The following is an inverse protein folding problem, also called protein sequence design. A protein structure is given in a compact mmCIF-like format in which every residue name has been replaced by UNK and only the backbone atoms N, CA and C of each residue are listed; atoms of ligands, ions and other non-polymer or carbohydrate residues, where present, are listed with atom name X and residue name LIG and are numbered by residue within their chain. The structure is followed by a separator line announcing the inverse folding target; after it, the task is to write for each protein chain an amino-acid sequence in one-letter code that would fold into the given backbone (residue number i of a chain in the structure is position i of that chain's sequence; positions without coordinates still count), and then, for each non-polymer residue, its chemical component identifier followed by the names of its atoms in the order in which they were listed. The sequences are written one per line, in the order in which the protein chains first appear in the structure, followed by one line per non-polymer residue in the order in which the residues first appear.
data_IF_365469007620
#
_entry.id   IF_365469007620
#
_cell.length_a   1.000
_cell.length_b   1.000
_cell.length_c   1.000
_cell.angle_alpha   90.00
_cell.angle_beta   90.00
_cell.angle_gamma   90.00
#
_symmetry.space_group_name_H-M   'P 1'
#
loop_
_entity.id
_entity.type
_entity.pdbx_description
1 polymer ?
#
# COMPACT_ATOMS: atom_id res chain seq x y z
N UNK A 1 -52.75 -38.88 70.30
CA UNK A 1 -51.74 -38.93 70.34
C UNK A 1 -51.68 -39.74 68.57
N UNK A 2 -51.38 -38.64 67.64
CA UNK A 2 -50.73 -39.01 66.34
C UNK A 2 -50.39 -37.25 65.73
N UNK A 3 -49.14 -36.80 65.89
CA UNK A 3 -48.20 -36.11 65.38
C UNK A 3 -47.68 -36.22 63.76
N UNK A 4 -48.36 -35.60 62.65
CA UNK A 4 -47.59 -35.76 61.91
C UNK A 4 -48.32 -34.98 60.72
N UNK A 5 -49.18 -34.06 60.66
CA UNK A 5 -49.41 -33.34 58.95
C UNK A 5 -49.63 -31.99 59.04
N UNK A 6 -48.12 -31.49 59.32
CA UNK A 6 -48.13 -30.05 59.40
C UNK A 6 -46.83 -29.10 59.08
N UNK A 7 -45.88 -30.32 58.38
CA UNK A 7 -44.64 -30.08 57.38
C UNK A 7 -44.02 -29.88 56.39
N UNK A 8 -45.11 -30.68 55.53
CA UNK A 8 -44.76 -30.67 54.63
C UNK A 8 -45.80 -29.79 53.14
N UNK A 9 -46.65 -29.02 53.81
CA UNK A 9 -46.85 -27.92 52.83
C UNK A 9 -46.49 -26.77 52.53
N UNK A 10 -45.80 -26.55 53.52
CA UNK A 10 -44.99 -25.28 53.70
C UNK A 10 -43.76 -25.38 52.72
N UNK A 11 -42.83 -25.87 53.07
CA UNK A 11 -41.44 -26.31 52.10
C UNK A 11 -41.77 -26.53 50.72
N UNK A 12 -42.56 -26.77 50.04
CA UNK A 12 -43.61 -27.33 48.78
C UNK A 12 -44.06 -25.98 48.32
N UNK A 13 -44.14 -25.26 49.13
CA UNK A 13 -44.75 -24.18 48.00
C UNK A 13 -44.11 -23.07 48.14
N UNK A 14 -43.02 -23.13 49.06
CA UNK A 14 -41.44 -22.11 48.78
C UNK A 14 -40.31 -22.35 47.70
N UNK A 15 -40.35 -23.80 47.68
CA UNK A 15 -39.61 -24.37 46.63
C UNK A 15 -40.20 -23.75 45.06
N UNK A 16 -41.77 -24.29 44.93
CA UNK A 16 -42.54 -23.87 43.37
C UNK A 16 -42.55 -22.68 43.61
N UNK A 17 -42.40 -21.51 44.42
CA UNK A 17 -42.62 -19.90 44.16
C UNK A 17 -40.99 -19.62 43.75
N UNK A 18 -39.63 -20.47 44.52
CA UNK A 18 -38.28 -20.20 43.89
C UNK A 18 -37.99 -20.90 42.40
N UNK A 19 -39.15 -21.97 42.01
CA UNK A 19 -38.80 -22.47 40.47
C UNK A 19 -39.46 -20.86 39.63
N UNK A 20 -40.34 -20.84 39.90
CA UNK A 20 -41.09 -19.62 39.05
C UNK A 20 -40.70 -18.11 38.98
N UNK A 21 -40.16 -17.98 40.20
CA UNK A 21 -39.70 -16.37 39.84
C UNK A 21 -38.19 -16.73 39.27
N UNK A 22 -37.41 -18.45 39.31
CA UNK A 22 -36.40 -18.23 38.74
C UNK A 22 -36.51 -18.44 37.07
N UNK A 23 -37.36 -18.95 36.89
CA UNK A 23 -37.73 -19.62 35.27
C UNK A 23 -38.05 -18.14 35.07
N UNK A 24 -38.82 -16.63 35.43
CA UNK A 24 -38.86 -15.41 35.74
C UNK A 24 -38.00 -14.59 35.02
N UNK A 25 -36.95 -14.71 35.90
CA UNK A 25 -35.89 -14.07 35.84
C UNK A 25 -35.12 -14.23 34.79
N UNK A 26 -34.89 -16.01 34.06
CA UNK A 26 -34.47 -16.46 32.96
C UNK A 26 -35.00 -16.26 32.19
N UNK A 27 -36.34 -16.09 31.80
CA UNK A 27 -36.85 -15.90 30.65
C UNK A 27 -36.42 -13.94 30.59
N UNK A 28 -36.91 -13.37 31.16
CA UNK A 28 -36.22 -11.65 31.18
C UNK A 28 -34.81 -11.66 31.18
N UNK A 29 -33.77 -12.02 32.02
CA UNK A 29 -32.22 -12.19 30.90
C UNK A 29 -32.25 -12.49 29.76
N UNK A 30 -32.72 -13.88 29.01
CA UNK A 30 -32.64 -14.40 27.80
C UNK A 30 -33.42 -13.13 26.83
N UNK A 31 -34.59 -12.46 27.09
CA UNK A 31 -34.76 -11.12 26.06
C UNK A 31 -34.33 -10.16 26.25
N UNK A 32 -33.11 -9.40 27.23
CA UNK A 32 -32.61 -8.50 27.45
C UNK A 32 -30.81 -9.06 26.46
N UNK A 33 -30.68 -10.21 26.62
CA UNK A 33 -29.25 -10.97 26.07
C UNK A 33 -29.97 -10.98 24.45
N UNK A 34 -31.01 -11.19 23.85
CA UNK A 34 -31.62 -11.15 22.80
C UNK A 34 -31.60 -9.66 22.10
N UNK A 35 -32.23 -8.93 22.86
CA UNK A 35 -32.33 -7.39 22.38
C UNK A 35 -30.70 -6.46 22.11
N UNK A 36 -29.87 -7.35 23.23
CA UNK A 36 -28.21 -7.00 22.88
C UNK A 36 -27.78 -7.63 21.57
N UNK A 37 -28.44 -8.59 21.57
CA UNK A 37 -27.61 -9.53 20.27
C UNK A 37 -28.03 -8.80 19.17
N UNK A 38 -29.50 -8.30 18.97
CA UNK A 38 -30.11 -7.73 17.32
C UNK A 38 -29.45 -6.42 17.69
N UNK A 39 -28.79 -5.45 18.67
CA UNK A 39 -27.90 -4.34 18.62
C UNK A 39 -26.75 -4.54 18.44
N UNK A 40 -26.05 -5.44 18.69
CA UNK A 40 -24.63 -6.09 18.18
C UNK A 40 -24.89 -6.40 16.30
N UNK A 41 -25.68 -6.70 16.16
CA UNK A 41 -25.64 -7.61 14.62
C UNK A 41 -26.58 -5.93 13.97
N UNK A 42 -26.79 -5.23 14.52
CA UNK A 42 -27.40 -4.12 13.40
C UNK A 42 -26.20 -3.28 13.78
N UNK A 43 -25.33 -2.80 14.48
CA UNK A 43 -23.79 -2.61 14.51
C UNK A 43 -23.18 -3.00 13.36
N UNK A 44 -23.07 -4.58 13.26
CA UNK A 44 -22.14 -4.97 12.69
C UNK A 44 -22.63 -4.82 11.17
N UNK A 45 -23.60 -4.73 10.76
CA UNK A 45 -24.37 -4.63 9.26
C UNK A 45 -24.02 -3.60 8.81
N UNK A 46 -24.26 -2.42 9.90
CA UNK A 46 -24.31 -0.78 9.79
C UNK A 46 -22.55 -0.62 8.89
N UNK A 47 -21.34 -1.18 10.03
CA UNK A 47 -20.38 -1.29 10.00
C UNK A 47 -19.52 -2.18 8.35
N UNK A 48 -20.78 -3.13 7.88
CA UNK A 48 -20.15 -3.72 6.80
C UNK A 48 -20.95 -3.13 5.74
N UNK A 49 -21.92 -2.67 5.61
CA UNK A 49 -22.96 -1.77 4.75
C UNK A 49 -21.45 -0.51 4.33
N UNK A 50 -21.14 0.11 5.69
CA UNK A 50 -19.97 1.45 5.02
C UNK A 50 -18.76 1.13 4.56
N UNK A 51 -18.36 -0.45 5.11
CA UNK A 51 -16.87 -1.00 4.08
C UNK A 51 -17.72 -1.13 2.94
N UNK A 52 -18.55 -1.95 2.71
CA UNK A 52 -19.44 -2.35 1.02
C UNK A 52 -19.49 -0.77 0.17
N UNK A 53 -20.35 0.32 1.01
CA UNK A 53 -20.41 1.54 0.36
C UNK A 53 -18.84 2.15 0.13
N UNK A 54 -18.31 2.04 0.47
CA UNK A 54 -17.05 2.57 0.54
C UNK A 54 -17.00 3.49 1.29
N UNK A 55 -17.93 4.19 2.29
CA UNK A 55 -17.98 5.52 3.26
C UNK A 55 -16.90 5.55 4.21
N UNK A 56 -15.89 5.50 4.05
CA UNK A 56 -14.82 5.37 5.18
C UNK A 56 -14.35 7.27 5.41
N UNK A 57 -14.26 7.72 6.68
CA UNK A 57 -14.21 8.73 7.35
C UNK A 57 -12.96 9.53 6.24
N UNK A 58 -13.57 10.94 5.48
CA UNK A 58 -12.91 11.95 4.96
C UNK A 58 -11.63 12.30 5.87
N UNK A 59 -11.10 12.00 6.73
CA UNK A 59 -10.36 12.34 7.44
C UNK A 59 -9.10 11.75 8.14
N UNK A 60 -8.45 11.23 7.24
CA UNK A 60 -7.20 10.63 7.37
C UNK A 60 -6.16 11.68 6.61
N UNK A 61 -5.56 12.68 7.84
CA UNK A 61 -4.31 13.28 7.87
C UNK A 61 -3.23 12.91 6.75
N UNK A 62 -2.40 13.84 6.38
CA UNK A 62 -1.59 13.25 5.58
C UNK A 62 -0.62 12.71 6.72
N UNK A 63 0.14 11.31 6.05
CA UNK A 63 1.23 10.74 6.87
C UNK A 63 2.48 10.64 5.74
N UNK A 64 2.90 11.39 6.47
CA UNK A 64 4.53 11.41 5.63
C UNK A 64 5.27 10.34 6.11
N UNK A 65 5.54 9.12 5.01
CA UNK A 65 6.44 8.69 5.07
C UNK A 65 7.63 8.87 4.74
N UNK A 66 8.97 8.88 5.57
CA UNK A 66 10.24 8.71 5.55
C UNK A 66 11.19 7.73 5.23
N UNK A 67 11.73 7.76 4.39
CA UNK A 67 13.24 6.93 3.83
C UNK A 67 13.78 7.76 4.39
N UNK A 68 15.18 7.84 5.70
CA UNK A 68 15.95 8.49 5.96
C UNK A 68 17.36 7.96 5.74
N UNK A 69 18.00 7.00 5.04
CA UNK A 69 18.76 6.84 4.78
C UNK A 69 19.67 6.49 2.86
N UNK A 70 18.30 6.76 2.09
CA UNK A 70 18.79 6.71 0.90
C UNK A 70 19.08 8.21 0.79
N UNK A 71 18.91 8.96 1.40
CA UNK A 71 19.29 10.53 0.96
C UNK A 71 20.57 10.91 1.85
N UNK A 72 21.28 9.77 2.17
CA UNK A 72 22.33 10.06 2.88
C UNK A 72 23.20 9.45 2.18
N UNK A 73 22.80 8.35 1.12
CA UNK A 73 23.65 7.26 0.24
C UNK A 73 23.64 7.66 -1.25
N UNK A 74 22.48 8.81 -1.50
CA UNK A 74 22.95 9.62 -2.81
C UNK A 74 23.11 10.62 -2.65
N UNK A 75 23.87 10.93 -1.52
CA UNK A 75 25.06 12.18 -1.34
C UNK A 75 24.40 13.75 -1.85
N UNK A 76 24.94 14.32 -1.71
CA UNK A 76 24.94 15.64 -2.41
C UNK A 76 25.01 16.19 -3.51
N UNK A 77 25.32 15.04 -4.17
CA UNK A 77 25.93 15.56 -6.10
C UNK A 77 25.13 14.97 -7.01
N UNK A 78 25.85 14.40 -8.09
CA UNK A 78 26.09 13.26 -8.95
C UNK A 78 25.30 12.08 -8.58
N UNK A 79 24.03 11.24 -8.92
CA UNK A 79 23.98 9.90 -8.30
C UNK A 79 25.35 9.08 -8.41
N UNK A 80 25.71 9.31 -9.97
CA UNK A 80 27.47 8.68 -9.98
C UNK A 80 28.50 8.77 -9.05
N UNK A 81 28.58 10.00 -8.24
CA UNK A 81 29.44 10.63 -7.22
C UNK A 81 29.17 10.04 -6.24
N UNK A 82 28.16 9.31 -5.52
CA UNK A 82 27.09 9.18 -4.33
C UNK A 82 27.98 7.79 -3.34
N UNK A 83 27.45 8.27 -2.17
CA UNK A 83 27.90 7.35 -1.56
C UNK A 83 28.06 5.59 -1.84
N UNK A 84 26.38 5.65 -2.79
CA UNK A 84 25.72 4.22 -2.83
C UNK A 84 26.59 3.64 -4.12
N UNK A 85 26.91 4.49 -5.29
CA UNK A 85 27.47 4.15 -6.12
C UNK A 85 29.00 3.88 -5.80
N UNK A 86 29.80 4.59 -4.99
CA UNK A 86 31.20 4.95 -4.87
C UNK A 86 31.55 4.02 -4.05
N UNK A 87 30.80 3.92 -2.95
CA UNK A 87 30.84 2.78 -1.72
C UNK A 87 30.62 1.78 -1.53
N UNK A 88 29.54 2.01 -1.76
CA UNK A 88 28.54 0.06 -1.64
C UNK A 88 28.94 -0.81 -2.94
N UNK A 89 29.28 -0.17 -4.13
CA UNK A 89 29.21 -1.12 -5.68
C UNK A 89 30.72 -0.36 -5.62
N UNK A 90 31.54 -0.24 -5.06
CA UNK A 90 32.91 0.24 -5.11
C UNK A 90 33.45 0.78 -6.54
N UNK A 91 32.25 1.77 -7.03
CA UNK A 91 32.30 2.55 -8.15
C UNK A 91 31.77 1.53 -9.43
N UNK A 92 31.82 0.48 -8.96
CA UNK A 92 30.85 -0.62 -10.58
C UNK A 92 29.68 0.06 -10.69
N UNK A 93 29.34 0.01 -11.70
CA UNK A 93 27.39 0.32 -12.27
C UNK A 93 27.63 -0.84 -13.05
N UNK A 94 28.37 -2.06 -13.38
CA UNK A 94 27.63 -3.36 -13.75
C UNK A 94 26.56 -3.72 -13.05
N UNK A 95 25.78 -4.51 -14.21
CA UNK A 95 24.70 -4.83 -14.03
C UNK A 95 24.60 -6.12 -12.75
N UNK A 96 23.61 -5.69 -11.76
CA UNK A 96 23.94 -6.97 -10.78
C UNK A 96 22.57 -7.59 -10.75
N UNK A 97 22.19 -8.91 -10.16
CA UNK A 97 21.39 -9.80 -10.21
C UNK A 97 20.41 -9.99 -8.30
N UNK A 98 21.36 -8.74 -7.33
CA UNK A 98 20.97 -8.62 -6.18
C UNK A 98 20.54 -6.94 -5.87
N UNK A 99 19.90 -7.08 -5.27
CA UNK A 99 19.15 -5.63 -4.06
C UNK A 99 20.57 -5.38 -3.18
N UNK A 100 20.30 -4.02 -3.16
CA UNK A 100 20.57 -3.14 -2.09
C UNK A 100 19.97 -2.94 -0.75
N UNK A 101 20.32 -3.58 0.09
CA UNK A 101 19.16 -3.22 1.33
C UNK A 101 20.09 -1.98 2.20
N UNK A 102 19.52 -1.26 2.85
CA UNK A 102 20.27 0.10 3.16
C UNK A 102 19.81 -0.47 4.77
N UNK A 103 20.52 -0.60 5.94
CA UNK A 103 20.30 -0.89 7.23
C UNK A 103 21.07 0.06 7.95
N UNK A 104 21.70 0.64 7.79
CA UNK A 104 22.46 2.12 8.28
C UNK A 104 23.43 2.72 7.83
N UNK A 105 23.52 3.97 8.09
CA UNK A 105 24.37 4.85 7.50
C UNK A 105 25.65 4.62 6.86
N UNK A 106 26.09 3.37 7.65
CA UNK A 106 27.08 2.93 6.69
C UNK A 106 27.09 1.56 6.83
N UNK A 107 26.52 0.56 6.51
CA UNK A 107 26.35 -0.77 6.40
C UNK A 107 25.30 -0.93 5.40
N UNK A 108 25.01 -1.55 4.18
CA UNK A 108 24.28 -2.29 3.91
C UNK A 108 24.15 -3.95 3.83
N UNK A 109 23.08 -4.52 3.21
CA UNK A 109 22.52 -5.37 3.21
C UNK A 109 22.45 -6.48 2.29
N UNK A 110 22.41 -7.16 1.13
CA UNK A 110 22.29 -7.97 -0.05
C UNK A 110 21.06 -9.47 0.23
N UNK A 111 20.54 -9.21 0.90
CA UNK A 111 19.52 -10.53 1.39
C UNK A 111 18.29 -10.05 1.80
N UNK A 112 18.69 -9.28 3.10
CA UNK A 112 17.02 -8.65 3.28
C UNK A 112 17.45 -7.27 4.38
N UNK A 113 16.77 -6.87 4.92
CA UNK A 113 16.49 -5.84 5.75
C UNK A 113 16.20 -6.66 7.64
N UNK A 114 17.32 -6.91 8.07
CA UNK A 114 17.63 -7.50 9.16
C UNK A 114 16.90 -7.50 10.59
N UNK A 115 17.06 -6.25 10.70
CA UNK A 115 16.65 -5.03 11.77
C UNK A 115 15.05 -4.75 11.42
N UNK A 116 14.43 -4.99 10.41
CA UNK A 116 13.02 -4.96 10.54
C UNK A 116 12.22 -6.30 11.14
N UNK A 117 11.56 -6.31 12.05
CA UNK A 117 10.66 -7.25 12.23
C UNK A 117 9.35 -7.26 11.56
N UNK A 118 8.91 -8.25 11.22
CA UNK A 118 7.95 -8.41 10.02
C UNK A 118 8.02 -7.78 8.97
N UNK A 119 9.50 -8.07 8.09
CA UNK A 119 10.31 -8.17 7.15
C UNK A 119 9.25 -8.99 5.90
N UNK A 120 8.53 -8.13 4.61
CA UNK A 120 8.19 -9.52 4.01
C UNK A 120 9.13 -9.36 2.62
N UNK A 121 9.97 -10.65 2.80
CA UNK A 121 10.44 -10.81 1.79
C UNK A 121 10.31 -11.10 0.64
N UNK A 122 8.95 -11.31 0.16
CA UNK A 122 8.30 -11.46 -1.33
C UNK A 122 8.21 -9.99 -1.81
N UNK A 123 7.79 -9.67 -1.10
CA UNK A 123 7.48 -7.73 -1.33
C UNK A 123 8.71 -7.42 -1.30
N UNK A 124 9.65 -7.01 -0.36
CA UNK A 124 10.87 -6.33 -0.86
C UNK A 124 11.71 -6.89 -1.35
N UNK A 125 11.61 -7.95 -1.61
CA UNK A 125 12.32 -8.90 -2.12
C UNK A 125 12.70 -8.55 -3.80
N UNK A 126 14.41 -8.93 -4.37
CA UNK A 126 14.58 -8.94 -5.65
C UNK A 126 13.85 -9.02 -6.64
N UNK A 127 13.01 -10.42 -6.76
CA UNK A 127 12.65 -10.66 -7.83
C UNK A 127 11.29 -9.68 -8.18
N UNK A 128 10.52 -9.35 -6.89
CA UNK A 128 9.38 -8.38 -7.01
C UNK A 128 9.70 -7.18 -7.48
N UNK A 129 10.78 -6.53 -6.96
CA UNK A 129 11.06 -5.24 -7.51
C UNK A 129 11.93 -5.34 -8.44
N UNK A 130 12.07 -5.90 -9.04
CA UNK A 130 13.08 -6.54 -11.00
C UNK A 130 11.14 -6.66 -12.14
N UNK A 131 10.41 -7.26 -11.04
CA UNK A 131 9.46 -7.59 -11.66
C UNK A 131 8.49 -5.54 -11.90
N UNK A 132 8.48 -5.38 -11.30
CA UNK A 132 7.59 -3.82 -10.73
C UNK A 132 8.77 -2.90 -11.82
N UNK A 133 9.58 -3.04 -11.80
CA UNK A 133 10.52 -2.03 -12.53
C UNK A 133 10.30 -2.58 -14.00
N UNK A 134 10.40 -4.21 -14.79
CA UNK A 134 10.26 -4.70 -15.61
C UNK A 134 8.93 -4.05 -16.35
N UNK A 135 8.16 -4.36 -15.50
CA UNK A 135 6.56 -3.95 -15.76
C UNK A 135 5.92 -2.44 -16.18
N UNK A 136 6.77 -1.60 -15.55
CA UNK A 136 7.08 -0.18 -15.65
C UNK A 136 7.87 -0.32 -16.95
N UNK A 137 9.01 -0.68 -17.24
CA UNK A 137 9.69 -0.04 -18.26
C UNK A 137 9.04 -0.53 -19.89
N UNK A 138 8.27 -1.69 -19.54
CA UNK A 138 7.75 -2.53 -20.98
C UNK A 138 6.35 -1.78 -21.28
N UNK A 139 6.01 -1.41 -20.36
CA UNK A 139 5.03 -0.60 -20.94
C UNK A 139 4.84 1.22 -20.97
N UNK A 140 6.08 1.69 -20.37
CA UNK A 140 6.89 3.27 -20.44
C UNK A 140 6.32 3.83 -21.91
N UNK A 141 5.74 4.86 -22.11
CA UNK A 141 5.01 5.56 -23.09
C UNK A 141 5.19 7.16 -22.36
N UNK A 142 5.20 8.24 -23.64
CA UNK A 142 5.09 9.68 -23.63
C UNK A 142 5.94 10.12 -21.63
N UNK A 143 5.78 10.77 -21.14
CA UNK A 143 6.67 11.11 -19.78
C UNK A 143 7.37 9.90 -19.24
N UNK A 144 7.18 8.66 -19.50
CA UNK A 144 7.59 7.84 -19.08
C UNK A 144 8.76 7.11 -20.16
N UNK A 145 8.68 7.01 -21.46
CA UNK A 145 9.54 6.62 -22.35
C UNK A 145 11.04 6.78 -22.09
N UNK A 146 11.16 7.71 -21.38
CA UNK A 146 13.01 7.16 -20.52
C UNK A 146 13.36 6.14 -20.44
N UNK A 147 12.00 5.80 -19.33
CA UNK A 147 12.56 4.28 -18.56
C UNK A 147 13.13 3.25 -19.81
N UNK A 148 13.02 3.27 -20.81
CA UNK A 148 12.91 2.20 -21.91
C UNK A 148 14.12 2.25 -22.69
N UNK A 149 15.08 3.58 -21.75
CA UNK A 149 16.74 3.69 -22.12
C UNK A 149 17.45 3.22 -21.14
N UNK A 150 17.04 2.81 -19.89
CA UNK A 150 17.52 2.47 -18.76
C UNK A 150 17.39 1.01 -18.85
N UNK A 151 18.66 0.35 -18.13
CA UNK A 151 19.27 -0.49 -17.42
C UNK A 151 19.08 -0.90 -16.02
N UNK A 152 18.59 -1.43 -15.10
CA UNK A 152 18.72 -1.75 -14.16
C UNK A 152 20.17 -1.82 -13.07
N UNK A 153 20.91 -1.36 -12.72
CA UNK A 153 22.28 -2.00 -11.53
C UNK A 153 21.64 -2.81 -10.40
N UNK A 154 20.89 -2.18 -9.73
CA UNK A 154 20.21 -2.77 -8.66
C UNK A 154 18.87 -2.37 -7.96
N UNK A 155 17.94 -3.14 -7.55
CA UNK A 155 16.67 -2.30 -6.89
C UNK A 155 17.72 -2.09 -5.46
N UNK A 156 17.16 -1.12 -4.97
CA UNK A 156 17.54 -0.31 -3.61
C UNK A 156 16.72 -0.45 -2.32
N UNK A 157 16.59 -0.95 -1.35
CA UNK A 157 15.51 -0.80 -0.30
C UNK A 157 16.20 -0.12 0.75
N UNK A 158 15.46 1.16 1.27
CA UNK A 158 15.78 1.45 2.45
C UNK A 158 14.83 0.87 3.85
N UNK A 159 15.66 0.32 4.60
CA UNK A 159 15.24 -0.45 5.85
C UNK A 159 14.78 0.31 6.69
N UNK A 160 14.83 2.08 7.00
CA UNK A 160 14.21 2.63 7.89
C UNK A 160 13.07 3.14 7.25
N UNK A 161 12.27 2.41 6.09
CA UNK A 161 10.96 2.88 5.77
C UNK A 161 10.16 2.55 6.63
N UNK A 162 9.10 3.23 7.01
CA UNK A 162 8.61 2.90 8.17
C UNK A 162 7.48 1.99 7.64
N UNK A 163 6.93 1.87 6.48
CA UNK A 163 5.68 0.80 5.86
C UNK A 163 6.24 -0.72 5.10
N UNK A 164 7.78 -1.15 5.69
CA UNK A 164 8.15 -2.23 5.36
C UNK A 164 7.86 -3.47 6.01
N UNK A 165 6.90 -2.94 7.23
CA UNK A 165 6.17 -4.10 8.39
C UNK A 165 5.24 -4.43 7.75
N UNK A 166 4.84 -5.75 8.13
CA UNK A 166 3.80 -7.00 7.14
C UNK A 166 2.89 -6.90 8.19
N UNK A 167 3.26 -5.92 9.43
CA UNK A 167 1.79 -6.23 10.68
C UNK A 167 0.83 -5.32 10.40
N UNK A 168 1.03 -4.25 9.47
CA UNK A 168 0.02 -3.33 9.48
C UNK A 168 -0.79 -4.21 8.23
N UNK A 169 -2.08 -4.40 8.24
CA UNK A 169 -2.83 -5.48 7.38
C UNK A 169 -3.36 -4.26 6.59
N UNK A 170 -2.51 -2.79 6.51
CA UNK A 170 -3.25 -1.85 5.77
C UNK A 170 -1.88 -1.37 5.01
N UNK A 171 -0.92 -1.84 4.36
CA UNK A 171 -0.05 -1.69 3.54
C UNK A 171 -0.29 -1.39 2.30
N UNK A 172 -1.10 0.04 1.84
CA UNK A 172 -1.23 -0.12 0.53
C UNK A 172 -0.32 1.61 -0.13
N UNK A 173 0.62 1.17 0.58
CA UNK A 173 2.04 1.57 -0.19
C UNK A 173 2.94 1.39 -0.40
N UNK A 174 4.01 1.04 -1.04
CA UNK A 174 5.54 0.25 -1.15
C UNK A 174 6.20 1.73 -1.95
N UNK A 175 7.23 1.76 -1.19
CA UNK A 175 8.43 2.67 -1.48
C UNK A 175 9.60 1.69 -2.00
N UNK A 176 10.31 2.06 -3.14
CA UNK A 176 11.63 1.20 -3.68
C UNK A 176 12.56 2.37 -4.74
N UNK A 177 13.53 2.45 -4.55
CA UNK A 177 14.39 3.17 -5.62
C UNK A 177 15.12 1.82 -6.53
N UNK A 178 15.50 2.22 -7.37
CA UNK A 178 15.71 1.59 -8.58
C UNK A 178 17.24 2.59 -9.29
N UNK A 179 18.31 2.25 -9.11
CA UNK A 179 19.63 2.47 -8.99
C UNK A 179 20.01 1.87 -10.83
N UNK A 180 19.97 2.94 -11.79
CA UNK A 180 19.70 2.55 -13.20
C UNK A 180 21.11 3.15 -13.81
N UNK A 181 21.32 2.87 -15.01
CA UNK A 181 22.22 3.85 -16.04
C UNK A 181 21.24 3.41 -17.15
N UNK A 182 21.83 4.69 -17.96
CA UNK A 182 21.42 4.86 -19.37
C UNK A 182 22.15 3.35 -20.23
N UNK A 183 21.83 2.95 -21.46
CA UNK A 183 21.98 1.97 -22.13
C UNK A 183 23.07 2.58 -23.20
N UNK A 184 23.01 4.03 -23.93
CA UNK A 184 23.90 4.70 -24.75
C UNK A 184 25.24 4.86 -23.56
N UNK A 185 24.95 5.04 -22.37
CA UNK A 185 26.43 5.76 -21.54
C UNK A 185 26.01 5.14 -20.00
N UNK A 186 27.29 4.19 -20.05
CA UNK A 186 27.42 3.36 -18.68
C UNK A 186 27.74 4.31 -17.28
N UNK A 187 28.34 5.40 -17.84
CA UNK A 187 28.74 6.42 -16.64
C UNK A 187 27.31 6.95 -16.08
N UNK A 188 26.46 7.41 -17.06
CA UNK A 188 25.13 8.12 -16.50
C UNK A 188 24.44 7.54 -15.70
N UNK A 189 24.66 7.57 -14.40
CA UNK A 189 23.59 6.83 -12.97
C UNK A 189 22.64 8.06 -13.00
N UNK A 190 21.25 6.70 -12.72
CA UNK A 190 20.15 7.79 -12.23
C UNK A 190 19.64 6.80 -11.09
N UNK A 191 19.23 7.66 -10.02
CA UNK A 191 18.00 7.20 -9.08
C UNK A 191 16.96 7.10 -9.33
N UNK A 192 16.17 6.21 -9.59
CA UNK A 192 14.62 6.39 -10.03
C UNK A 192 13.87 6.14 -8.31
N UNK A 193 13.35 7.35 -7.72
CA UNK A 193 12.62 6.93 -6.35
C UNK A 193 10.68 6.43 -7.17
N UNK A 194 10.47 5.13 -6.70
CA UNK A 194 9.52 4.85 -6.90
C UNK A 194 8.45 4.34 -6.00
N UNK A 195 7.07 5.55 -5.87
CA UNK A 195 6.15 4.98 -4.62
C UNK A 195 5.13 4.15 -5.15
N UNK A 196 4.84 3.08 -5.22
CA UNK A 196 3.41 2.44 -5.31
C UNK A 196 2.68 2.43 -4.43
N UNK A 197 1.46 2.28 -4.89
CA UNK A 197 0.37 2.86 -4.10
C UNK A 197 -0.89 1.57 -4.35
N UNK A 198 -1.33 0.74 -3.55
CA UNK A 198 -3.08 0.19 -4.24
C UNK A 198 -4.01 1.04 -3.68
N UNK A 199 -4.88 2.04 -4.72
CA UNK A 199 -6.08 2.42 -5.22
C UNK A 199 -7.01 1.79 -6.04
N UNK A 200 -7.88 2.52 -5.24
CA UNK A 200 -8.90 2.63 -5.93
C UNK A 200 -9.15 3.34 -7.56
N UNK A 201 -10.16 2.87 -8.52
CA UNK A 201 -9.83 3.47 -10.15
C UNK A 201 -11.50 3.40 -10.00
N UNK A 202 -11.73 4.65 -11.14
CA UNK A 202 -13.08 4.46 -11.64
C UNK A 202 -12.88 6.05 -12.97
N UNK A 203 -13.61 4.96 -14.16
CA UNK A 203 -13.20 5.32 -15.06
C UNK A 203 -14.82 6.08 -15.43
N UNK A 204 -15.42 7.09 -15.68
CA UNK A 204 -16.44 7.45 -16.04
C UNK A 204 -17.38 7.29 -17.08
N UNK A 205 -16.63 7.60 -17.97
CA UNK A 205 -17.00 7.31 -19.68
C UNK A 205 -17.12 6.03 -19.57
N UNK A 206 -16.44 4.83 -19.13
CA UNK A 206 -16.55 3.12 -19.69
C UNK A 206 -18.02 3.07 -18.53
N UNK A 207 -18.25 3.49 -17.25
CA UNK A 207 -18.80 2.48 -16.39
C UNK A 207 -18.26 1.89 -15.41
N UNK A 208 -16.42 1.99 -15.36
CA UNK A 208 -15.56 0.79 -14.47
C UNK A 208 -14.71 1.19 -13.17
N UNK A 209 -14.37 0.69 -12.90
CA UNK A 209 -13.73 0.95 -11.66
C UNK A 209 -13.65 -0.39 -11.05
N UNK A 210 -12.46 -0.08 -10.22
CA UNK A 210 -12.02 -1.98 -9.40
C UNK A 210 -10.75 -1.12 -8.68
N UNK A 211 -9.88 -1.85 -8.19
CA UNK A 211 -8.69 -1.94 -7.56
C UNK A 211 -7.43 -1.70 -8.66
N UNK A 212 -5.99 -1.15 -8.37
CA UNK A 212 -5.25 -0.89 -9.21
C UNK A 212 -4.16 -0.41 -8.70
N UNK A 213 -2.98 -0.65 -9.16
CA UNK A 213 -1.78 -0.29 -8.57
C UNK A 213 -1.11 1.22 -9.42
N UNK A 214 -1.58 1.83 -8.29
CA UNK A 214 -0.80 3.39 -8.91
C UNK A 214 0.56 3.93 -9.07
N UNK A 215 1.95 4.39 -9.53
CA UNK A 215 3.14 4.26 -9.53
C UNK A 215 2.90 5.85 -9.66
N UNK A 216 4.23 6.50 -8.38
CA UNK A 216 4.62 7.61 -8.69
C UNK A 216 6.00 7.65 -9.16
N UNK A 217 6.76 8.09 -9.69
CA UNK A 217 8.25 7.55 -10.23
C UNK A 217 8.82 8.99 -10.87
N UNK A 218 9.96 9.14 -9.80
CA UNK A 218 10.98 10.30 -9.94
C UNK A 218 12.18 10.03 -10.11
N UNK A 219 12.65 10.28 -11.32
CA UNK A 219 14.44 10.32 -11.73
C UNK A 219 15.39 11.41 -10.91
N UNK A 220 15.96 10.80 -10.40
CA UNK A 220 17.03 12.08 -9.90
C UNK A 220 18.56 11.66 -10.25
N UNK A 221 19.04 12.30 -10.95
CA UNK A 221 20.93 12.40 -11.67
C UNK A 221 21.64 13.29 -10.59
N UNK A 222 21.13 14.34 -9.98
CA UNK A 222 22.11 14.94 -9.04
C UNK A 222 20.69 15.61 -7.58
N UNK A 223 21.35 15.47 -6.49
CA UNK A 223 20.83 15.72 -5.46
C UNK A 223 20.92 17.28 -5.47
N UNK A 224 21.31 17.89 -6.03
CA UNK A 224 21.53 19.38 -5.76
C UNK A 224 20.31 19.90 -6.64
N UNK A 225 19.65 19.15 -7.52
CA UNK A 225 18.35 19.38 -8.18
C UNK A 225 17.14 20.63 -7.25
N UNK A 226 16.95 21.46 -7.62
CA UNK A 226 15.90 22.28 -6.44
C UNK A 226 14.66 21.52 -6.97
N UNK A 227 14.49 21.11 -8.24
CA UNK A 227 12.73 20.68 -8.83
C UNK A 227 12.85 19.27 -9.20
N UNK A 228 12.15 18.10 -8.98
CA UNK A 228 12.20 17.14 -9.33
C UNK A 228 10.65 16.97 -10.17
N UNK A 229 10.73 16.12 -11.37
CA UNK A 229 10.02 15.79 -12.09
C UNK A 229 9.03 14.51 -11.51
N UNK A 230 7.79 14.31 -11.68
CA UNK A 230 7.07 13.40 -10.95
C UNK A 230 6.66 12.63 -12.76
N UNK A 231 6.65 11.33 -13.00
CA UNK A 231 5.90 10.42 -14.13
C UNK A 231 4.80 9.68 -12.90
N UNK A 232 4.23 9.62 -13.94
CA UNK A 232 2.46 8.68 -13.02
C UNK A 232 2.37 7.60 -14.29
N UNK A 233 2.08 6.47 -13.61
CA UNK A 233 1.69 5.64 -14.28
C UNK A 233 0.28 4.50 -13.03
N UNK A 234 -0.21 3.90 -13.78
CA UNK A 234 -1.26 3.37 -13.24
C UNK A 234 -1.59 2.10 -14.30
N UNK A 235 -1.81 1.08 -13.27
CA UNK A 235 -2.19 -0.49 -13.34
C UNK A 235 -3.29 -0.92 -12.86
N UNK A 236 -3.94 -0.78 -13.99
CA UNK A 236 -5.91 -1.18 -13.70
C UNK A 236 -5.51 -2.76 -13.18
N UNK A 237 -6.80 -3.14 -12.14
CA UNK A 237 -7.40 -4.47 -12.14
C UNK A 237 -5.96 -5.34 -11.10
N UNK A 238 -4.83 -4.73 -11.11
CA UNK A 238 -4.34 -5.21 -10.14
C UNK A 238 -4.55 -5.21 -8.65
N UNK A 239 -3.98 -6.30 -7.31
CA UNK A 239 -3.37 -7.28 -8.14
C UNK A 239 -4.00 -8.35 -8.26
N UNK A 240 -5.39 -8.51 -9.11
CA UNK A 240 -6.32 -9.42 -9.83
C UNK A 240 -5.40 -9.80 -11.32
N UNK A 241 -4.42 -9.18 -11.66
CA UNK A 241 -3.63 -9.83 -12.86
C UNK A 241 -2.32 -10.30 -12.78
N UNK A 242 -2.00 -11.60 -13.46
CA UNK A 242 -0.81 -11.71 -12.87
C UNK A 242 0.22 -10.89 -13.51
N UNK A 243 0.20 -9.82 -13.90
CA UNK A 243 1.25 -8.72 -14.51
C UNK A 243 0.96 -7.04 -14.66
N UNK A 244 0.95 -5.91 -13.57
CA UNK A 244 0.78 -5.09 -13.93
C UNK A 244 0.66 -4.42 -14.87
N UNK A 245 -0.19 -4.49 -15.63
CA UNK A 245 -0.48 -3.03 -17.26
C UNK A 245 -0.27 -1.81 -17.09
N UNK A 246 0.94 -1.38 -16.47
CA UNK A 246 0.69 0.26 -16.47
C UNK A 246 0.34 0.95 -17.64
N UNK A 247 -0.01 1.81 -17.75
CA UNK A 247 -0.45 3.17 -18.22
C UNK A 247 0.33 4.54 -17.77
N UNK A 248 1.29 5.03 -18.55
CA UNK A 248 1.88 6.10 -18.45
C UNK A 248 0.54 7.30 -18.06
N UNK A 249 0.89 8.24 -17.04
CA UNK A 249 -0.21 9.24 -17.12
C UNK A 249 0.40 10.59 -16.50
N UNK A 250 -0.80 11.18 -17.18
CA UNK A 250 -0.17 12.95 -16.26
C UNK A 250 -1.14 13.34 -15.46
N UNK A 251 -0.73 13.99 -14.46
CA UNK A 251 -1.75 14.38 -13.22
C UNK A 251 -2.16 15.92 -14.14
N UNK A 252 -3.83 15.57 -13.85
CA UNK A 252 -4.41 16.95 -14.52
C UNK A 252 -4.76 17.78 -12.84
N UNK A 253 -5.24 17.29 -12.12
CA UNK A 253 -5.30 17.80 -10.82
C UNK A 253 -5.90 17.26 -9.63
N UNK A 254 -6.34 17.52 -8.44
CA UNK A 254 -7.57 17.01 -7.62
C UNK A 254 -8.81 17.20 -7.70
N UNK A 255 -9.92 16.56 -7.37
CA UNK A 255 -10.97 17.10 -7.68
C UNK A 255 -11.58 17.77 -6.56
N UNK A 256 -12.32 18.95 -6.73
CA UNK A 256 -12.13 19.45 -5.64
C UNK A 256 -13.48 19.39 -4.24
N UNK A 257 -14.27 18.58 -5.27
CA UNK A 257 -15.38 18.40 -4.23
C UNK A 257 -15.27 16.83 -3.58
N UNK A 258 -14.21 15.90 -4.03
CA UNK A 258 -14.21 14.52 -3.65
C UNK A 258 -12.81 13.64 -3.48
N UNK A 259 -11.55 15.00 -3.70
CA UNK A 259 -10.14 14.26 -3.56
C UNK A 259 -10.07 13.64 -4.20
N UNK A 260 -10.37 12.80 -5.40
CA UNK A 260 -9.87 12.17 -6.58
C UNK A 260 -8.64 12.95 -7.11
N UNK A 261 -8.10 11.93 -7.05
CA UNK A 261 -6.60 12.65 -8.47
C UNK A 261 -7.29 12.26 -9.94
N UNK A 262 -6.84 13.06 -10.66
CA UNK A 262 -7.72 12.76 -11.99
C UNK A 262 -6.73 12.83 -13.42
N UNK A 263 -6.24 11.94 -13.38
CA UNK A 263 -4.80 11.07 -14.53
C UNK A 263 -5.58 11.06 -15.83
N UNK A 264 -4.55 12.03 -16.84
CA UNK A 264 -4.88 11.75 -18.46
C UNK A 264 -4.03 10.28 -18.60
N UNK A 265 -4.57 9.20 -18.81
CA UNK A 265 -3.48 7.91 -19.13
C UNK A 265 -3.62 7.71 -20.66
N UNK A 266 -2.43 7.30 -21.02
CA UNK A 266 -2.08 7.11 -22.39
C UNK A 266 -2.12 5.52 -22.75
N UNK A 267 -2.63 5.31 -24.14
CA UNK A 267 -2.38 3.80 -24.35
C UNK A 267 -1.12 3.33 -24.46
N UNK A 268 -0.55 2.11 -24.88
CA UNK A 268 0.43 1.64 -25.00
C UNK A 268 0.85 2.01 -26.83
N UNK A 269 1.82 2.06 -27.13
CA UNK A 269 2.50 2.84 -28.05
C UNK A 269 2.07 2.46 -29.76
N UNK A 270 1.34 1.23 -29.38
CA UNK A 270 0.75 0.58 -30.53
C UNK A 270 -0.45 0.07 -30.49
N UNK A 271 -1.59 0.45 -29.58
CA UNK A 271 -2.87 0.74 -29.40
C UNK A 271 -3.30 1.24 -29.96
N UNK A 272 -4.68 1.16 -30.59
CA UNK A 272 -5.86 2.50 -31.57
C UNK A 272 -6.83 2.62 -30.24
N UNK A 273 -6.77 2.65 -29.32
CA UNK A 273 -7.53 2.97 -27.39
C UNK A 273 -7.41 4.57 -28.11
N UNK A 274 -8.16 4.87 -27.15
CA UNK A 274 -7.96 6.46 -27.07
C UNK A 274 -7.29 6.69 -25.81
N UNK A 275 -6.74 7.49 -25.37
CA UNK A 275 -6.49 8.41 -24.05
C UNK A 275 -7.58 7.97 -23.31
N UNK A 276 -7.79 7.87 -22.10
CA UNK A 276 -8.50 7.95 -21.22
C UNK A 276 -8.11 9.00 -19.67
N UNK A 277 -9.43 9.54 -19.30
CA UNK A 277 -9.44 9.74 -18.43
C UNK A 277 -9.53 8.99 -17.01
N UNK A 278 -9.20 8.73 -15.76
CA UNK A 278 -9.10 8.29 -15.18
C UNK A 278 -8.93 8.81 -13.82
N UNK A 279 -10.26 8.61 -13.10
CA UNK A 279 -9.95 9.21 -11.06
C UNK A 279 -9.60 8.05 -10.73
N UNK A 280 -8.59 8.44 -9.37
CA UNK A 280 -8.23 7.50 -8.17
C UNK A 280 -8.18 7.91 -7.17
N UNK A 281 -9.20 7.26 -6.48
CA UNK A 281 -8.88 7.32 -4.85
C UNK A 281 -7.94 7.65 -4.34
N UNK A 282 -7.48 8.64 -4.09
CA UNK A 282 -6.18 9.07 -2.94
C UNK A 282 -6.47 8.93 -1.85
N UNK A 283 -6.26 7.78 -0.85
CA UNK A 283 -6.82 7.66 0.72
C UNK A 283 -5.90 8.78 1.65
N UNK A 284 -4.92 9.60 1.25
CA UNK A 284 -4.52 10.70 2.30
C UNK A 284 -4.74 11.97 1.72
N UNK A 285 -5.43 12.72 2.22
CA UNK A 285 -6.06 13.78 2.31
C UNK A 285 -4.56 14.99 1.77
N UNK A 286 -5.37 15.76 0.96
CA UNK A 286 -4.76 16.92 0.76
C UNK A 286 -4.09 17.98 1.90
#
# INVERSE_FOLDING_TARGET
MNPGQSLGAMETVETVGKVELLRGLHRVVVFFVALWYVVISMKAFLASVTVLRGIELKDQGITVHESTLIVAYAGESAINESPLVQKVLGGSTDLRDDTVYLVTNSSCSFTECTAVAGYDSVVYGNSFARFLFNSLQKYATDDLAYLTELELIAPVIDCTFDLLVSLDEAVTQLRMYFLVRQKSNTSETLLLSALFSTQDFQLDQQYQSGAALFATIAAIDDMRATEVTHGFAIARNYPYESEPHFSSCKLLGVDSDDNFWRLECFPSANSTDSVKEVCTAFRTGV
#
